data_IF_471688465732
#
_entry.id   IF_471688465732
#
_cell.length_a   1.000
_cell.length_b   1.000
_cell.length_c   1.000
_cell.angle_alpha   90.00
_cell.angle_beta   90.00
_cell.angle_gamma   90.00
#
_symmetry.space_group_name_H-M   'P 1'
#
loop_
_entity.id
_entity.type
_entity.pdbx_description
1 polymer ?
#
# COMPACT_ATOMS: atom_id res chain seq x y z
N UNK A 1 62.60 24.63 -22.80
CA UNK A 1 63.02 23.07 -22.56
C UNK A 1 62.49 22.43 -21.31
N UNK A 2 61.43 21.74 -21.09
CA UNK A 2 60.48 20.86 -21.16
C UNK A 2 61.23 19.76 -20.13
N UNK A 3 60.85 19.37 -18.41
CA UNK A 3 59.49 18.29 -19.49
C UNK A 3 58.88 17.91 -18.11
N UNK A 4 57.67 17.61 -17.80
CA UNK A 4 56.61 16.59 -17.52
C UNK A 4 56.65 16.52 -16.19
N UNK A 5 55.39 15.61 -15.24
CA UNK A 5 54.23 14.97 -15.74
C UNK A 5 53.33 14.99 -14.69
N UNK A 6 52.42 15.66 -15.14
CA UNK A 6 51.51 15.39 -14.13
C UNK A 6 50.71 14.54 -13.66
N UNK A 7 50.67 14.28 -12.41
CA UNK A 7 49.50 13.27 -12.16
C UNK A 7 48.63 12.96 -11.13
N UNK A 8 47.49 13.98 -11.29
CA UNK A 8 46.49 14.02 -10.19
C UNK A 8 45.54 12.65 -10.44
N UNK A 9 45.67 11.61 -9.23
CA UNK A 9 44.84 10.52 -9.26
C UNK A 9 43.61 11.14 -8.30
N UNK A 10 42.48 11.15 -9.50
CA UNK A 10 41.34 11.04 -9.68
C UNK A 10 40.81 9.56 -9.22
N UNK A 11 40.90 8.73 -7.99
CA UNK A 11 40.31 7.87 -7.72
C UNK A 11 38.76 8.15 -7.67
N UNK A 12 38.60 7.37 -8.89
CA UNK A 12 36.60 7.56 -9.65
C UNK A 12 36.13 6.55 -8.76
N UNK A 13 35.41 6.66 -7.44
CA UNK A 13 35.36 5.46 -6.75
C UNK A 13 33.61 5.85 -7.10
N UNK A 14 33.03 4.43 -8.03
CA UNK A 14 32.12 4.29 -7.98
C UNK A 14 31.72 3.97 -6.80
N UNK A 15 30.45 5.16 -6.47
CA UNK A 15 29.02 4.59 -5.27
C UNK A 15 28.36 3.84 -6.02
N UNK A 16 28.39 2.51 -6.24
CA UNK A 16 26.38 2.04 -6.52
C UNK A 16 25.73 2.51 -5.30
N UNK A 17 25.52 3.47 -5.51
CA UNK A 17 24.36 3.62 -4.81
C UNK A 17 22.95 3.02 -5.16
N UNK A 18 22.84 1.64 -4.79
CA UNK A 18 21.69 0.80 -4.69
C UNK A 18 20.47 1.87 -4.24
N UNK A 19 20.17 2.44 -5.41
CA UNK A 19 18.61 3.00 -4.57
C UNK A 19 17.52 1.87 -4.06
N UNK A 20 17.19 1.86 -3.23
CA UNK A 20 16.61 0.73 -2.53
C UNK A 20 14.99 0.87 -3.34
N UNK A 21 14.75 -0.48 -3.76
CA UNK A 21 13.82 0.04 -4.93
C UNK A 21 12.40 0.08 -3.71
N UNK A 22 12.08 1.31 -3.45
CA UNK A 22 10.92 1.67 -3.38
C UNK A 22 9.66 0.84 -3.74
N UNK A 23 8.98 -0.25 -3.04
CA UNK A 23 7.77 -0.53 -3.07
C UNK A 23 7.01 0.34 -2.65
N UNK A 24 6.16 0.46 -3.96
CA UNK A 24 4.98 1.87 -4.38
C UNK A 24 4.60 1.65 -3.14
N UNK A 25 4.33 2.78 -2.71
CA UNK A 25 3.30 2.93 -1.80
C UNK A 25 1.92 3.51 -2.33
N UNK A 26 0.79 2.14 -2.68
CA UNK A 26 -0.52 2.32 -3.13
C UNK A 26 -1.08 2.78 -2.07
N UNK A 27 -1.51 4.32 -1.64
CA UNK A 27 -2.58 4.73 -0.67
C UNK A 27 -3.84 4.68 -1.37
N UNK A 28 -5.00 4.23 -0.75
CA UNK A 28 -6.89 4.48 -1.28
C UNK A 28 -7.14 4.87 -0.09
N UNK A 29 -7.87 6.25 -0.22
CA UNK A 29 -8.93 6.35 0.63
C UNK A 29 -10.27 5.91 0.06
N UNK A 30 -10.90 5.28 1.84
CA UNK A 30 -12.19 4.62 1.54
C UNK A 30 -13.31 5.68 2.05
N UNK A 31 -14.09 6.79 1.53
CA UNK A 31 -15.15 7.38 1.87
C UNK A 31 -16.24 6.69 2.62
N UNK A 32 -16.88 7.00 3.59
CA UNK A 32 -18.04 6.55 4.23
C UNK A 32 -18.68 7.46 5.28
N UNK A 33 -18.51 8.99 5.38
CA UNK A 33 -19.33 9.69 6.00
C UNK A 33 -20.71 9.90 5.60
N UNK A 34 -20.73 9.18 4.59
CA UNK A 34 -22.88 9.48 3.87
C UNK A 34 -23.07 8.09 4.58
N UNK A 35 -22.38 7.36 5.40
CA UNK A 35 -23.00 5.59 5.89
C UNK A 35 -23.10 5.78 7.03
N UNK A 36 -24.60 5.31 7.34
CA UNK A 36 -24.95 5.38 8.88
C UNK A 36 -24.18 4.03 9.58
N UNK A 37 -23.12 3.82 10.24
CA UNK A 37 -22.26 2.47 10.42
C UNK A 37 -22.76 2.44 12.15
N UNK A 38 -24.06 3.51 12.09
CA UNK A 38 -24.95 2.30 13.76
C UNK A 38 -25.40 1.11 13.43
N UNK A 39 -25.86 1.28 12.04
CA UNK A 39 -26.95 -0.03 11.64
C UNK A 39 -26.05 -1.12 10.66
N UNK A 40 -26.89 -2.38 10.76
CA UNK A 40 -25.68 -3.24 9.54
C UNK A 40 -25.95 -3.21 8.04
N UNK A 41 -26.58 -2.23 7.56
CA UNK A 41 -27.13 -2.04 6.06
C UNK A 41 -25.37 -0.67 6.00
N UNK A 42 -25.10 -0.44 6.63
CA UNK A 42 -23.74 1.01 6.34
C UNK A 42 -22.99 0.13 6.43
N UNK A 43 -22.71 -0.56 7.56
CA UNK A 43 -21.20 -1.51 7.81
C UNK A 43 -21.31 -2.18 6.73
N UNK A 44 -22.58 -3.34 5.64
CA UNK A 44 -22.08 -4.01 5.10
C UNK A 44 -21.93 -3.18 3.91
N UNK A 45 -22.30 -2.05 3.99
CA UNK A 45 -21.64 -0.90 2.34
C UNK A 45 -20.60 -0.51 2.69
N UNK A 46 -20.38 0.10 3.78
CA UNK A 46 -18.50 0.01 3.87
C UNK A 46 -17.84 -1.27 3.81
N UNK A 47 -18.23 -1.85 4.26
CA UNK A 47 -17.48 -3.61 3.52
C UNK A 47 -17.04 -3.95 2.36
N UNK A 48 -18.18 -3.48 1.75
CA UNK A 48 -18.47 -3.73 0.27
C UNK A 48 -17.38 -2.88 -0.65
N UNK A 49 -17.25 -1.71 -0.20
CA UNK A 49 -16.56 -0.65 -0.49
C UNK A 49 -14.84 -0.65 0.22
N UNK A 50 -14.99 -1.05 1.00
CA UNK A 50 -13.57 -1.72 1.74
C UNK A 50 -12.51 -3.02 0.75
N UNK A 51 -13.67 -3.67 0.26
CA UNK A 51 -13.47 -4.59 -0.84
C UNK A 51 -12.99 -4.39 -2.19
N UNK A 52 -13.62 -3.68 -2.72
CA UNK A 52 -13.67 -2.91 -4.21
C UNK A 52 -12.00 -1.80 -4.39
N UNK A 53 -12.17 -1.44 -2.95
CA UNK A 53 -10.14 -0.71 -2.64
C UNK A 53 -9.67 -1.57 -2.55
N UNK A 54 -9.76 -2.71 -2.07
CA UNK A 54 -8.63 -3.60 -1.81
C UNK A 54 -8.08 -4.49 -3.14
N UNK A 55 -9.54 -4.80 -3.92
CA UNK A 55 -9.42 -5.06 -5.78
C UNK A 55 -8.48 -4.30 -6.55
N UNK A 56 -8.93 -2.93 -6.40
CA UNK A 56 -7.79 -1.58 -6.67
C UNK A 56 -6.58 -1.87 -6.46
N UNK A 57 -5.99 -2.13 -5.53
CA UNK A 57 -4.52 -1.85 -4.84
C UNK A 57 -4.34 -3.23 -4.92
N UNK A 58 -4.71 -4.43 -5.07
CA UNK A 58 -4.21 -5.58 -5.48
C UNK A 58 -4.17 -5.94 -6.95
N UNK A 59 -5.02 -5.48 -7.78
CA UNK A 59 -5.14 -5.93 -9.20
C UNK A 59 -6.11 -7.03 -9.25
N UNK A 60 -6.31 -6.93 -10.69
CA UNK A 60 -7.12 -8.15 -10.95
C UNK A 60 -6.90 -9.96 -10.58
N UNK A 61 -7.47 -10.44 -10.71
CA UNK A 61 -7.24 -11.85 -10.54
C UNK A 61 -7.07 -13.06 -11.97
N UNK A 62 -6.68 -11.87 -13.16
CA UNK A 62 -6.30 -12.78 -14.24
C UNK A 62 -4.78 -13.69 -14.38
N UNK A 63 -4.86 -13.93 -15.22
CA UNK A 63 -3.46 -14.78 -15.41
C UNK A 63 -2.48 -14.06 -15.19
N UNK A 64 -1.97 -14.34 -13.99
CA UNK A 64 -0.46 -14.01 -13.42
C UNK A 64 0.42 -15.26 -13.53
N UNK A 65 1.64 -15.11 -13.40
CA UNK A 65 3.03 -16.07 -12.81
C UNK A 65 2.70 -16.09 -11.21
N UNK A 66 2.92 -17.11 -11.05
CA UNK A 66 2.69 -17.72 -9.66
C UNK A 66 3.33 -16.74 -8.77
N UNK A 67 4.38 -15.66 -8.70
CA UNK A 67 4.97 -15.16 -7.96
C UNK A 67 3.96 -13.81 -8.01
N UNK A 68 3.27 -13.30 -9.06
CA UNK A 68 2.26 -12.17 -9.02
C UNK A 68 0.66 -12.83 -8.58
N UNK A 69 0.04 -13.82 -8.64
CA UNK A 69 -0.42 -14.88 -7.60
C UNK A 69 -0.11 -14.59 -6.23
N UNK A 70 1.06 -14.90 -5.84
CA UNK A 70 1.25 -14.96 -4.35
C UNK A 70 1.30 -13.52 -4.21
N UNK A 71 2.25 -12.71 -4.54
CA UNK A 71 1.72 -11.41 -4.43
C UNK A 71 0.36 -10.83 -4.33
N UNK A 72 -0.55 -10.84 -4.86
CA UNK A 72 -1.81 -10.47 -4.61
C UNK A 72 -2.46 -10.86 -3.85
N UNK A 73 -2.01 -12.71 -3.35
CA UNK A 73 -2.85 -12.84 -2.02
C UNK A 73 -2.21 -12.92 -0.85
N UNK A 74 -1.09 -12.43 -0.74
CA UNK A 74 -0.25 -11.30 0.48
C UNK A 74 -1.00 -10.36 0.60
N UNK A 75 -1.28 -9.66 -0.92
CA UNK A 75 -1.85 -7.88 -0.50
C UNK A 75 -3.52 -8.13 -0.13
N UNK A 76 -4.43 -9.10 -0.53
CA UNK A 76 -5.99 -9.10 -0.01
C UNK A 76 -5.34 -9.49 1.19
N UNK A 77 -4.74 -10.37 1.76
CA UNK A 77 -4.93 -10.92 2.91
C UNK A 77 -4.67 -9.71 3.74
N UNK A 78 -3.18 -9.26 3.85
CA UNK A 78 -2.89 -8.10 4.51
C UNK A 78 -4.23 -6.74 4.53
N UNK A 79 -4.39 -6.65 3.59
CA UNK A 79 -5.53 -5.23 3.52
C UNK A 79 -6.88 -6.10 4.18
N UNK A 80 -7.19 -6.78 3.93
CA UNK A 80 -8.39 -7.65 4.67
C UNK A 80 -8.15 -8.08 5.87
N UNK A 81 -7.22 -7.83 6.81
CA UNK A 81 -6.87 -7.69 7.91
C UNK A 81 -7.17 -6.31 8.59
N UNK A 82 -6.47 -5.40 7.74
CA UNK A 82 -6.35 -3.63 8.17
C UNK A 82 -8.29 -3.42 8.49
N UNK A 83 -8.52 -3.99 7.31
CA UNK A 83 -10.46 -4.07 7.07
C UNK A 83 -11.23 -4.40 8.02
N UNK A 84 -10.81 -5.77 8.51
CA UNK A 84 -11.39 -5.95 9.77
C UNK A 84 -11.11 -5.65 10.86
N UNK A 85 -9.80 -5.27 11.15
CA UNK A 85 -9.36 -4.47 12.74
C UNK A 85 -10.28 -3.09 12.30
N UNK A 86 -10.54 -2.44 11.32
CA UNK A 86 -11.06 -1.22 11.23
C UNK A 86 -12.98 -1.49 11.63
N UNK A 87 -13.40 -2.30 11.52
CA UNK A 87 -14.92 -2.94 10.96
C UNK A 87 -15.31 -3.22 12.88
N UNK A 88 -14.14 -3.72 13.43
CA UNK A 88 -13.75 -4.20 15.00
C UNK A 88 -13.77 -3.27 15.77
N UNK A 89 -13.21 -1.57 15.49
CA UNK A 89 -13.04 -0.74 16.23
C UNK A 89 -14.26 -0.19 16.30
N UNK A 90 -15.04 0.42 14.92
CA UNK A 90 -16.21 1.07 14.29
C UNK A 90 -17.15 0.28 15.11
N UNK A 91 -17.16 -1.31 15.35
CA UNK A 91 -18.45 -1.72 16.02
C UNK A 91 -18.42 -1.32 18.02
N UNK A 92 -17.00 -1.42 17.89
CA UNK A 92 -16.80 -1.27 19.79
C UNK A 92 -16.75 0.31 20.07
N UNK A 93 -17.27 1.62 19.29
CA UNK A 93 -17.34 3.11 19.44
C UNK A 93 -16.20 3.44 19.98
N UNK A 94 -15.06 3.02 19.73
CA UNK A 94 -13.41 3.71 19.95
C UNK A 94 -13.05 4.28 18.55
N UNK A 95 -13.75 4.82 17.40
CA UNK A 95 -13.04 5.51 16.37
C UNK A 95 -13.37 6.57 16.38
N UNK A 96 -13.00 7.94 16.57
CA UNK A 96 -13.23 8.86 15.75
C UNK A 96 -13.04 8.99 14.42
N UNK A 97 -14.09 8.64 13.60
CA UNK A 97 -14.07 7.96 12.08
C UNK A 97 -14.09 9.46 11.63
N UNK A 98 -12.69 9.07 10.98
CA UNK A 98 -11.98 10.34 9.98
C UNK A 98 -12.86 9.44 9.01
N UNK A 99 -12.95 10.97 7.93
CA UNK A 99 -14.03 10.97 6.96
C UNK A 99 -13.58 9.84 5.93
N UNK A 100 -11.99 9.28 5.79
CA UNK A 100 -11.66 8.71 4.82
C UNK A 100 -10.46 7.64 5.25
N UNK A 101 -10.92 6.86 4.99
CA UNK A 101 -9.70 5.14 5.79
C UNK A 101 -9.34 4.79 4.59
N UNK A 102 -7.63 5.08 4.43
CA UNK A 102 -6.50 4.56 4.09
C UNK A 102 -6.00 3.59 4.53
N UNK A 103 -6.27 2.57 2.84
CA UNK A 103 -5.31 1.66 3.01
C UNK A 103 -3.99 1.49 1.97
N UNK A 104 -2.76 1.27 3.21
CA UNK A 104 -1.50 0.72 2.40
C UNK A 104 -0.92 -0.08 2.61
N UNK A 105 -0.67 -0.73 1.44
CA UNK A 105 0.10 -2.09 0.84
C UNK A 105 1.85 -1.39 0.70
N UNK A 106 2.55 -1.94 0.90
CA UNK A 106 4.13 -2.34 1.09
C UNK A 106 4.37 -3.72 0.85
N UNK A 107 4.77 -3.45 -0.93
CA UNK A 107 4.97 -4.86 -1.65
C UNK A 107 6.20 -5.77 -1.62
#
# INVERSE_FOLDING_TARGET
>A
MNTNLKLFLSALTLAFVSTPVVAEQVTVSVEHADLNLSNEKGIETLKGRLNGAINRVCGPVGFRSVTQIYRARKCRRTLRRQARMLLSEIRGGNVAIASNFEIEYRG
#
